data_IF_253302836164
#
_entry.id   IF_253302836164
#
_cell.length_a   1.000
_cell.length_b   1.000
_cell.length_c   1.000
_cell.angle_alpha   90.00
_cell.angle_beta   90.00
_cell.angle_gamma   90.00
#
_symmetry.space_group_name_H-M   'P 1'
#
loop_
_entity.id
_entity.type
_entity.pdbx_description
1 polymer ?
#
# COMPACT_ATOMS: atom_id res chain seq x y z
N UNK A 1 -13.18 -19.86 10.49
CA UNK A 1 -13.27 -18.94 9.56
C UNK A 1 -12.57 -18.25 8.85
N UNK A 2 -12.50 -17.81 8.09
CA UNK A 2 -11.10 -16.70 7.49
C UNK A 2 -11.76 -15.58 7.91
N UNK A 3 -10.79 -14.69 8.15
CA UNK A 3 -10.70 -13.48 8.87
C UNK A 3 -11.12 -12.82 7.56
N UNK A 4 -11.94 -11.00 7.88
CA UNK A 4 -12.02 -10.26 6.86
C UNK A 4 -10.88 -9.95 6.16
N UNK A 5 -11.31 -9.73 4.83
CA UNK A 5 -10.02 -9.16 3.88
C UNK A 5 -8.78 -10.07 3.20
N UNK A 6 -7.78 -9.89 3.18
CA UNK A 6 -6.42 -10.88 2.68
C UNK A 6 -6.35 -11.71 3.67
N UNK A 7 -6.42 -13.30 2.77
CA UNK A 7 -5.88 -14.54 3.88
C UNK A 7 -4.70 -14.46 4.18
N UNK A 8 -4.36 -14.92 5.43
CA UNK A 8 -3.21 -14.80 5.95
C UNK A 8 -1.92 -15.42 4.81
N UNK A 9 -0.79 -14.73 4.72
CA UNK A 9 -0.23 -15.29 4.08
C UNK A 9 0.26 -16.92 4.37
N UNK A 10 0.25 -17.71 5.45
CA UNK A 10 0.61 -18.81 5.84
C UNK A 10 -0.57 -19.95 5.14
N UNK A 11 -2.11 -19.17 4.86
CA UNK A 11 -3.18 -19.86 4.32
C UNK A 11 -3.18 -19.87 2.81
N UNK A 12 -2.72 -18.28 2.25
CA UNK A 12 -2.46 -18.38 0.94
C UNK A 12 -0.96 -19.59 0.65
N UNK A 13 -0.42 -19.49 1.41
CA UNK A 13 1.12 -20.69 0.49
C UNK A 13 0.53 -21.62 0.69
N UNK A 14 -0.54 -22.30 1.56
CA UNK A 14 -0.74 -24.00 1.90
C UNK A 14 -2.15 -24.26 0.98
N UNK A 15 -3.05 -23.08 1.00
CA UNK A 15 -4.06 -23.77 0.13
C UNK A 15 -4.20 -23.25 -1.00
N UNK A 16 -3.73 -22.10 -1.85
CA UNK A 16 -3.24 -21.54 -3.03
C UNK A 16 -2.06 -21.71 -3.62
N UNK A 17 -1.59 -20.91 -3.34
CA UNK A 17 0.30 -21.32 -3.64
C UNK A 17 0.81 -22.75 -4.33
N UNK A 18 0.81 -23.52 -3.50
CA UNK A 18 1.11 -25.39 -2.92
C UNK A 18 -0.15 -26.17 -4.30
N UNK A 19 -1.23 -25.53 -4.22
CA UNK A 19 -2.00 -26.27 -5.20
C UNK A 19 -1.80 -25.89 -6.51
N UNK A 20 -1.79 -24.58 -6.62
CA UNK A 20 -1.54 -24.11 -7.92
C UNK A 20 -0.16 -25.07 -8.59
N UNK A 21 0.82 -24.75 -7.55
CA UNK A 21 2.30 -25.27 -8.16
C UNK A 21 2.37 -26.73 -8.95
N UNK A 22 1.39 -27.30 -8.02
CA UNK A 22 1.41 -28.90 -8.17
C UNK A 22 1.29 -29.08 -9.86
N UNK A 23 0.66 -28.33 -10.54
CA UNK A 23 -0.57 -28.74 -11.64
C UNK A 23 0.81 -27.44 -12.97
N UNK A 24 0.91 -26.42 -12.20
CA UNK A 24 1.80 -25.22 -13.27
C UNK A 24 3.20 -24.65 -12.44
N UNK A 25 4.25 -25.59 -12.49
CA UNK A 25 5.45 -25.21 -11.55
C UNK A 25 6.09 -23.75 -11.94
N UNK A 26 6.50 -22.97 -11.19
CA UNK A 26 6.67 -21.71 -11.17
C UNK A 26 5.68 -20.70 -11.21
N UNK A 27 4.59 -21.05 -10.93
CA UNK A 27 3.19 -20.24 -11.05
C UNK A 27 3.44 -19.12 -10.05
N UNK A 28 4.36 -18.80 -8.77
CA UNK A 28 4.76 -18.51 -7.79
C UNK A 28 5.68 -17.08 -8.00
N UNK A 29 6.67 -17.43 -8.69
CA UNK A 29 7.67 -16.47 -9.01
C UNK A 29 7.31 -15.33 -10.13
N UNK A 30 6.85 -15.77 -10.81
CA UNK A 30 6.49 -14.22 -12.07
C UNK A 30 5.73 -13.71 -11.13
N UNK A 31 5.92 -12.26 -10.41
CA UNK A 31 4.81 -11.42 -9.92
C UNK A 31 5.11 -10.09 -10.80
N UNK A 32 4.70 -9.98 -12.32
CA UNK A 32 4.41 -9.83 -13.35
C UNK A 32 2.69 -8.90 -12.98
N UNK A 33 2.64 -8.92 -11.68
CA UNK A 33 0.86 -8.23 -11.73
C UNK A 33 1.07 -7.41 -9.81
N UNK A 34 0.70 -6.60 -9.86
CA UNK A 34 -0.09 -6.25 -8.58
C UNK A 34 -1.35 -6.42 -8.51
N UNK A 35 -1.79 -6.86 -7.04
CA UNK A 35 -3.46 -7.38 -7.22
C UNK A 35 -3.85 -6.42 -5.76
N UNK A 36 -4.72 -5.27 -6.33
CA UNK A 36 -5.67 -4.96 -4.79
C UNK A 36 -6.77 -4.82 -4.92
N UNK A 37 -7.55 -5.80 -3.35
CA UNK A 37 -9.00 -5.72 -3.46
C UNK A 37 -9.28 -4.59 -2.54
N UNK A 38 -10.47 -3.84 -2.96
CA UNK A 38 -10.84 -2.81 -2.09
C UNK A 38 -12.50 -3.03 -2.11
N UNK A 39 -13.06 -2.68 -0.95
CA UNK A 39 -14.52 -2.75 -0.69
C UNK A 39 -14.75 -1.55 -0.50
N UNK A 40 -16.12 -1.09 -0.89
CA UNK A 40 -16.40 0.52 -0.99
C UNK A 40 -18.34 0.18 -0.39
N UNK A 41 -18.40 0.61 0.73
CA UNK A 41 -20.23 1.43 0.38
C UNK A 41 -20.36 1.94 -0.21
N UNK A 42 -21.45 1.91 -1.06
CA UNK A 42 -21.90 2.23 -2.61
C UNK A 42 -22.13 3.82 -2.54
N UNK A 43 -22.00 4.34 -1.45
CA UNK A 43 -22.42 5.55 -1.78
C UNK A 43 -21.13 6.88 -1.18
N UNK A 44 -20.37 6.30 -0.94
CA UNK A 44 -19.25 7.51 0.13
C UNK A 44 -17.72 7.79 -0.55
N UNK A 45 -17.34 6.97 -1.89
CA UNK A 45 -15.83 7.10 -1.86
C UNK A 45 -15.15 7.39 -3.55
N UNK A 46 -15.93 8.54 -4.17
CA UNK A 46 -15.06 8.71 -5.54
C UNK A 46 -13.46 8.98 -5.42
N UNK A 47 -12.79 9.42 -4.10
CA UNK A 47 -11.84 9.70 -4.07
C UNK A 47 -10.93 8.59 -4.19
N UNK A 48 -11.24 7.71 -3.41
CA UNK A 48 -10.58 6.17 -2.78
C UNK A 48 -10.67 5.48 -4.22
N UNK A 49 -11.58 5.39 -5.26
CA UNK A 49 -11.76 4.85 -6.28
C UNK A 49 -10.87 5.50 -7.70
N UNK A 50 -10.13 6.85 -7.27
CA UNK A 50 -9.17 7.23 -7.97
C UNK A 50 -7.78 6.75 -7.93
N UNK A 51 -7.90 6.29 -6.69
CA UNK A 51 -6.32 6.05 -6.34
C UNK A 51 -6.08 4.49 -6.73
N UNK A 52 -7.14 3.44 -7.08
CA UNK A 52 -7.13 2.36 -7.54
C UNK A 52 -6.01 1.54 -8.42
N UNK A 53 -6.17 2.40 -9.47
CA UNK A 53 -5.03 2.15 -10.51
C UNK A 53 -3.68 2.33 -10.17
N UNK A 54 -3.72 3.35 -9.07
CA UNK A 54 -2.22 3.84 -8.98
C UNK A 54 -1.36 3.41 -7.47
N UNK A 55 -2.55 2.48 -6.87
CA UNK A 55 -2.08 1.22 -5.89
C UNK A 55 -1.30 0.45 -6.35
N UNK A 56 -1.95 -0.40 -7.34
CA UNK A 56 -1.49 -1.03 -8.77
C UNK A 56 -0.76 -0.52 -9.41
N UNK A 57 -0.90 0.44 -9.66
CA UNK A 57 0.73 0.44 -10.03
C UNK A 57 1.90 1.19 -9.34
N UNK A 58 1.82 1.36 -8.07
CA UNK A 58 2.92 1.14 -7.13
C UNK A 58 3.65 -0.04 -6.75
N UNK A 59 2.93 -0.95 -6.72
CA UNK A 59 3.51 -2.45 -6.27
C UNK A 59 4.23 -2.67 -7.84
N UNK A 60 3.68 -2.79 -9.25
CA UNK A 60 4.52 -2.90 -10.41
C UNK A 60 5.91 -1.84 -10.12
N UNK A 61 5.72 -0.89 -9.85
CA UNK A 61 6.69 -0.32 -10.06
C UNK A 61 7.82 -0.54 -8.63
N UNK A 62 7.90 -0.70 -7.55
CA UNK A 62 8.62 -1.48 -7.11
C UNK A 62 8.86 -2.79 -7.09
N UNK A 63 8.24 -3.36 -7.96
CA UNK A 63 9.32 -4.19 -8.74
C UNK A 63 9.68 -4.69 -10.37
N UNK A 64 10.17 -3.22 -10.84
CA UNK A 64 10.97 -2.62 -11.51
C UNK A 64 10.50 -2.49 -12.69
N UNK A 65 8.91 -2.83 -12.80
CA UNK A 65 8.03 -2.77 -13.79
C UNK A 65 7.01 -1.49 -14.74
N UNK A 66 6.68 -0.94 -15.57
CA UNK A 66 5.72 -0.04 -16.10
C UNK A 66 4.59 -0.76 -16.03
N UNK A 67 3.07 -0.27 -15.31
CA UNK A 67 2.01 -1.04 -15.80
C UNK A 67 1.98 -0.33 -16.88
N UNK A 68 1.36 -1.31 -17.97
CA UNK A 68 0.93 -1.14 -19.24
C UNK A 68 -0.53 -1.73 -19.71
N UNK A 69 -1.36 -2.24 -18.53
CA UNK A 69 -2.66 -2.78 -18.64
C UNK A 69 -3.21 -2.90 -17.26
N UNK A 70 -4.22 -2.80 -17.32
CA UNK A 70 -5.21 -3.22 -15.79
C UNK A 70 -6.51 -3.60 -15.89
N UNK A 71 -6.47 -4.81 -15.60
CA UNK A 71 -7.97 -5.49 -15.64
C UNK A 71 -8.67 -5.43 -14.34
N UNK A 72 -9.49 -5.02 -14.71
CA UNK A 72 -10.61 -4.44 -13.30
C UNK A 72 -11.54 -5.86 -13.16
N UNK A 73 -12.34 -5.92 -11.70
CA UNK A 73 -14.03 -6.92 -12.03
C UNK A 73 -14.55 -5.56 -11.02
N UNK A 74 -15.76 -5.29 -11.39
CA UNK A 74 -16.36 -4.74 -10.48
C UNK A 74 -17.74 -5.29 -9.99
N UNK A 75 -17.65 -5.82 -8.99
CA UNK A 75 -18.74 -6.58 -8.22
C UNK A 75 -19.84 -5.88 -7.93
N UNK A 76 -21.51 -5.68 -8.06
CA UNK A 76 -21.77 -4.34 -7.50
C UNK A 76 -23.29 -4.98 -6.72
N UNK A 77 -23.70 -4.25 -6.10
CA UNK A 77 -25.33 -4.78 -5.90
C UNK A 77 -26.01 -4.97 -6.87
N UNK A 78 -27.34 -5.57 -7.34
CA UNK A 78 -28.15 -5.84 -8.51
C UNK A 78 -29.18 -3.90 -8.27
N UNK A 79 -29.40 -3.66 -7.00
CA UNK A 79 -29.94 -2.34 -6.92
C UNK A 79 -28.93 -1.15 -7.90
N UNK A 80 -27.82 -1.52 -7.31
CA UNK A 80 -26.66 -0.14 -7.64
C UNK A 80 -27.42 0.68 -9.17
N UNK A 81 -27.08 1.77 -9.05
CA UNK A 81 -27.90 2.34 -10.34
C UNK A 81 -26.71 2.61 -11.27
N UNK A 82 -27.42 2.72 -12.42
CA UNK A 82 -26.29 2.72 -13.71
C UNK A 82 -25.21 3.69 -13.47
N UNK A 83 -25.89 4.95 -13.47
CA UNK A 83 -25.04 6.22 -13.03
C UNK A 83 -23.95 6.39 -11.94
N UNK A 84 -23.86 4.91 -10.97
CA UNK A 84 -23.01 5.11 -9.61
C UNK A 84 -21.79 4.10 -10.30
N UNK A 85 -22.01 3.17 -11.58
CA UNK A 85 -21.51 2.33 -11.89
C UNK A 85 -20.25 3.32 -12.93
N UNK A 86 -21.11 4.33 -13.93
CA UNK A 86 -20.45 5.46 -14.42
C UNK A 86 -19.54 6.30 -14.20
N UNK A 87 -19.97 6.44 -12.90
CA UNK A 87 -19.09 7.11 -11.97
C UNK A 87 -17.59 6.71 -11.74
N UNK A 88 -18.33 5.23 -11.06
CA UNK A 88 -16.72 4.76 -10.92
C UNK A 88 -15.86 4.29 -11.76
N UNK A 89 -16.62 4.06 -12.77
CA UNK A 89 -15.59 3.96 -14.09
C UNK A 89 -14.88 4.78 -14.81
N UNK A 90 -15.42 6.33 -14.06
CA UNK A 90 -15.11 7.47 -14.85
C UNK A 90 -13.99 7.98 -13.90
N UNK A 91 -14.08 7.61 -12.66
CA UNK A 91 -12.72 7.90 -11.87
C UNK A 91 -11.43 6.98 -12.17
N UNK A 92 -11.99 5.26 -12.36
CA UNK A 92 -10.35 4.52 -12.36
C UNK A 92 -10.13 4.70 -13.90
N UNK A 93 -10.45 5.12 -14.97
CA UNK A 93 -10.48 5.77 -16.12
C UNK A 93 -9.41 7.12 -16.10
N UNK A 94 -9.85 8.19 -15.28
CA UNK A 94 -8.78 9.32 -14.70
C UNK A 94 -7.62 8.83 -14.38
N UNK A 95 -7.42 8.11 -13.51
CA UNK A 95 -6.57 7.96 -12.75
C UNK A 95 -5.42 6.67 -13.49
N UNK A 96 -6.37 5.65 -14.76
CA UNK A 96 -5.63 5.27 -15.57
C UNK A 96 -5.16 6.18 -16.84
N UNK A 97 -5.52 6.95 -17.04
CA UNK A 97 -4.64 8.39 -17.68
C UNK A 97 -3.70 9.18 -17.30
N UNK A 98 -4.16 9.13 -16.47
CA UNK A 98 -2.61 10.03 -15.41
C UNK A 98 -1.49 9.19 -15.06
N UNK A 99 -1.39 7.61 -15.41
CA UNK A 99 -0.25 6.77 -15.07
C UNK A 99 -0.04 6.53 -16.65
N UNK A 100 -0.43 7.02 -17.16
CA UNK A 100 -0.34 6.37 -19.13
C UNK A 100 -0.25 4.89 -18.89
N UNK A 101 -1.48 4.43 -18.77
CA UNK A 101 -2.03 2.89 -18.23
C UNK A 101 -2.71 2.72 -20.21
N UNK A 102 -2.06 2.19 -20.84
CA UNK A 102 -2.51 1.84 -22.46
C UNK A 102 -3.28 0.89 -22.94
N UNK A 103 -3.96 0.04 -21.55
CA UNK A 103 -4.76 -1.16 -21.90
C UNK A 103 -5.64 -0.75 -20.63
N UNK A 104 -7.02 -0.90 -20.46
CA UNK A 104 -7.75 -1.10 -19.38
C UNK A 104 -8.72 -2.08 -19.87
N UNK A 105 -9.16 -2.90 -19.20
CA UNK A 105 -10.46 -3.85 -19.74
C UNK A 105 -10.96 -3.82 -18.48
N UNK A 106 -12.18 -3.78 -17.97
CA UNK A 106 -13.38 -3.82 -16.98
C UNK A 106 -14.39 -5.02 -17.18
N UNK A 107 -14.95 -5.48 -16.45
CA UNK A 107 -15.85 -6.04 -15.91
C UNK A 107 -16.67 -6.13 -15.14
N UNK A 108 -18.31 -5.91 -15.10
CA UNK A 108 -19.41 -5.32 -14.15
C UNK A 108 -20.42 -6.76 -13.83
N UNK A 109 -19.92 -7.22 -12.81
CA UNK A 109 -21.09 -8.07 -12.30
C UNK A 109 -22.12 -7.94 -11.43
N UNK A 110 -23.19 -7.96 -11.30
CA UNK A 110 -24.31 -7.19 -10.19
C UNK A 110 -25.05 -8.92 -9.71
N UNK A 111 -24.51 -8.82 -8.47
CA UNK A 111 -24.65 -10.09 -7.67
C UNK A 111 -26.09 -9.43 -6.38
N UNK A 112 -27.16 -10.62 -6.49
CA UNK A 112 -28.49 -10.39 -5.53
C UNK A 112 -27.52 -10.33 -3.78
N UNK A 113 -28.23 -9.57 -3.35
CA UNK A 113 -27.66 -9.73 -1.78
C UNK A 113 -26.37 -8.82 -1.32
N UNK A 114 -25.42 -8.47 -2.30
CA UNK A 114 -24.52 -7.77 -1.95
C UNK A 114 -24.70 -6.50 -1.43
N UNK A 115 -24.07 -6.04 -0.18
CA UNK A 115 -24.50 -4.62 0.13
C UNK A 115 -23.48 -3.35 -0.40
N UNK A 116 -22.17 -3.64 -0.63
CA UNK A 116 -20.97 -3.25 -0.83
C UNK A 116 -21.13 -3.49 -2.10
N UNK A 117 -20.07 -2.63 -3.07
CA UNK A 117 -19.15 -2.57 -4.08
C UNK A 117 -17.47 -3.16 -3.83
N UNK A 118 -17.51 -4.51 -4.62
CA UNK A 118 -16.17 -4.78 -4.79
C UNK A 118 -15.51 -4.58 -5.96
N UNK A 119 -14.08 -3.63 -5.97
CA UNK A 119 -13.43 -3.53 -7.03
C UNK A 119 -12.17 -4.47 -6.79
N UNK A 120 -11.89 -4.92 -7.66
CA UNK A 120 -10.56 -5.90 -7.56
C UNK A 120 -9.95 -5.32 -9.20
N UNK A 121 -8.33 -4.90 -8.83
CA UNK A 121 -7.61 -5.25 -10.08
C UNK A 121 -6.27 -5.95 -10.03
N UNK A 122 -6.17 -6.32 -11.56
CA UNK A 122 -4.87 -6.33 -11.52
C UNK A 122 -3.91 -5.92 -13.00
N UNK A 123 -3.04 -5.21 -12.02
CA UNK A 123 -2.04 -4.91 -13.41
C UNK A 123 -1.32 -5.49 -13.60
N UNK A 124 -1.02 -5.32 -15.32
CA UNK A 124 0.44 -6.29 -16.10
C UNK A 124 1.31 -4.94 -16.48
N UNK A 125 2.19 -5.25 -16.23
CA UNK A 125 3.44 -4.50 -16.51
C UNK A 125 4.65 -5.35 -17.04
N UNK A 126 5.40 -4.60 -17.18
CA UNK A 126 6.63 -5.32 -18.56
C UNK A 126 8.14 -4.90 -17.69
N UNK A 127 8.94 -6.53 -17.47
CA UNK A 127 9.81 -6.64 -16.03
C UNK A 127 11.05 -6.04 -16.67
N UNK A 128 11.77 -5.85 -15.89
CA UNK A 128 13.04 -4.60 -15.88
C UNK A 128 13.06 -3.03 -16.81
N UNK A 129 11.32 -2.73 -16.73
CA UNK A 129 11.61 -1.54 -17.45
C UNK A 129 11.79 -0.37 -16.67
N UNK A 130 11.91 -0.47 -15.83
CA UNK A 130 12.02 0.83 -14.71
C UNK A 130 13.36 0.39 -14.21
N UNK A 131 13.54 -0.58 -14.03
CA UNK A 131 15.12 -1.13 -13.17
C UNK A 131 14.94 -2.84 -13.23
N UNK A 132 15.80 -3.80 -13.24
CA UNK A 132 15.89 -5.02 -12.83
C UNK A 132 15.99 -5.07 -11.44
N UNK A 133 15.05 -5.90 -10.96
CA UNK A 133 15.10 -6.08 -9.26
C UNK A 133 16.10 -6.85 -8.75
N UNK A 134 16.65 -6.98 -7.55
CA UNK A 134 17.57 -8.02 -7.05
C UNK A 134 16.98 -8.15 -5.77
N UNK A 135 17.22 -9.17 -5.16
CA UNK A 135 17.13 -9.46 -3.75
C UNK A 135 18.09 -8.46 -2.78
N UNK A 136 17.57 -8.03 -2.02
CA UNK A 136 18.02 -7.31 -0.80
C UNK A 136 19.17 -8.29 0.26
N UNK A 137 20.03 -7.63 0.53
CA UNK A 137 21.33 -8.56 1.32
C UNK A 137 21.51 -7.92 2.59
N UNK A 138 21.70 -8.92 3.46
CA UNK A 138 21.85 -8.45 4.90
C UNK A 138 22.99 -7.24 5.54
N UNK A 139 22.65 -6.35 6.17
CA UNK A 139 23.26 -5.27 6.48
C UNK A 139 22.82 -3.97 5.43
N UNK A 140 22.21 -4.08 4.83
CA UNK A 140 21.75 -3.01 3.94
C UNK A 140 20.88 -2.14 4.79
N UNK A 141 20.92 -0.90 4.72
CA UNK A 141 20.11 -0.27 5.09
C UNK A 141 18.43 -0.03 4.78
N UNK A 142 17.48 0.05 5.31
CA UNK A 142 16.21 -0.08 5.25
C UNK A 142 15.59 1.34 4.91
N UNK A 143 15.70 2.33 3.95
CA UNK A 143 15.06 3.00 4.22
C UNK A 143 13.46 3.55 3.80
N UNK A 144 13.03 4.35 3.99
CA UNK A 144 11.37 4.61 4.04
C UNK A 144 11.43 6.18 3.14
N UNK A 145 10.84 6.05 2.20
CA UNK A 145 10.32 7.57 0.94
C UNK A 145 9.12 7.47 0.98
N UNK A 146 8.40 8.66 1.62
CA UNK A 146 7.48 9.38 1.94
C UNK A 146 6.70 9.15 3.16
N UNK A 147 5.54 9.02 3.70
CA UNK A 147 5.40 9.11 5.19
C UNK A 147 4.21 7.81 5.23
N UNK A 148 4.43 7.64 6.63
CA UNK A 148 3.70 6.02 7.22
C UNK A 148 1.94 6.22 7.71
N UNK A 149 1.19 5.65 7.30
CA UNK A 149 -0.16 5.90 7.91
C UNK A 149 -1.11 7.65 6.90
N UNK A 150 -0.24 8.02 6.13
CA UNK A 150 -0.96 9.43 5.52
C UNK A 150 -2.47 8.87 4.52
N UNK A 151 -2.30 7.84 3.34
CA UNK A 151 -3.06 7.53 2.58
C UNK A 151 -4.66 7.29 3.63
N UNK A 152 -4.13 5.93 5.28
CA UNK A 152 -5.32 5.22 6.07
C UNK A 152 -5.59 6.76 6.67
N UNK A 153 -4.89 7.35 7.18
CA UNK A 153 -5.64 8.74 8.06
C UNK A 153 -6.46 9.23 7.34
N UNK A 154 -6.44 9.62 5.91
CA UNK A 154 -7.03 10.29 5.09
C UNK A 154 -8.68 9.43 4.98
N UNK A 155 -8.52 8.53 4.86
CA UNK A 155 -9.69 7.50 4.70
C UNK A 155 -10.28 7.71 6.04
N UNK A 156 -9.87 7.28 7.26
CA UNK A 156 -10.66 7.58 8.68
C UNK A 156 -10.73 9.09 8.65
N UNK A 157 -10.20 10.19 8.41
CA UNK A 157 -11.18 11.20 8.02
C UNK A 157 -12.01 11.23 7.20
N UNK A 158 -11.67 10.97 6.26
CA UNK A 158 -13.42 11.27 5.29
C UNK A 158 -14.74 10.52 5.90
N UNK A 159 -14.32 8.95 6.46
CA UNK A 159 -15.33 8.20 6.96
C UNK A 159 -15.96 9.28 8.39
N UNK A 160 -15.10 9.52 9.36
CA UNK A 160 -15.55 10.18 10.12
C UNK A 160 -15.51 11.94 10.29
N UNK A 161 -15.67 12.11 9.09
CA UNK A 161 -15.56 13.83 9.01
C UNK A 161 -16.36 14.51 10.12
N UNK A 162 -17.58 14.35 10.02
CA UNK A 162 -18.26 15.05 11.28
C UNK A 162 -17.93 14.78 12.59
N UNK A 163 -17.33 13.83 12.84
CA UNK A 163 -16.85 13.86 14.60
C UNK A 163 -15.55 14.37 14.58
N UNK A 164 -14.69 14.21 13.51
CA UNK A 164 -13.34 14.61 13.99
C UNK A 164 -13.31 16.24 13.87
N UNK A 165 -14.68 16.84 12.97
CA UNK A 165 -14.86 18.15 12.87
C UNK A 165 -15.29 18.69 14.10
N UNK A 166 -16.00 17.88 14.88
CA UNK A 166 -16.01 18.20 16.59
C UNK A 166 -15.28 18.39 17.41
N UNK A 167 -14.05 17.36 17.27
CA UNK A 167 -12.53 17.66 18.41
C UNK A 167 -11.47 18.22 17.31
N UNK A 168 -11.42 18.44 16.14
CA UNK A 168 -10.08 18.81 15.58
C UNK A 168 -10.77 20.45 15.18
N UNK A 169 -9.81 21.59 15.22
CA UNK A 169 -10.05 22.84 14.45
C UNK A 169 -9.54 22.77 12.78
N UNK A 170 -10.66 22.94 11.76
CA UNK A 170 -10.89 22.61 10.71
C UNK A 170 -9.20 23.05 9.46
N UNK A 171 -8.49 23.70 10.51
CA UNK A 171 -7.07 24.24 9.70
C UNK A 171 -6.62 23.01 10.09
N UNK A 172 -6.41 22.14 11.33
CA UNK A 172 -5.70 21.28 11.31
C UNK A 172 -6.21 19.86 10.37
N UNK A 173 -7.57 19.85 10.15
CA UNK A 173 -7.78 18.96 9.18
C UNK A 173 -7.47 19.23 7.66
N UNK A 174 -7.71 20.22 7.54
CA UNK A 174 -7.32 20.49 5.73
C UNK A 174 -6.36 19.78 5.18
N UNK A 175 -4.90 20.07 5.64
CA UNK A 175 -3.80 19.29 5.07
C UNK A 175 -4.35 18.06 4.50
N UNK A 176 -5.30 17.24 5.25
CA UNK A 176 -6.10 15.94 5.58
C UNK A 176 -6.92 15.97 4.21
N UNK A 177 -7.90 16.60 4.89
CA UNK A 177 -9.10 16.95 3.93
C UNK A 177 -8.80 17.18 2.44
N UNK A 178 -8.30 17.96 2.24
CA UNK A 178 -8.19 19.00 1.15
C UNK A 178 -7.28 18.15 -0.32
N UNK A 179 -5.80 17.41 0.59
CA UNK A 179 -4.96 16.72 0.06
C UNK A 179 -5.76 16.10 -1.15
N UNK A 180 -5.20 16.03 -2.13
CA UNK A 180 -5.67 15.26 -3.59
C UNK A 180 -4.74 13.40 -3.71
N UNK A 181 -5.43 12.80 -2.37
CA UNK A 181 -5.21 11.34 -2.53
C UNK A 181 -5.20 10.55 -3.92
N UNK A 182 -5.28 11.35 -5.15
CA UNK A 182 -5.66 11.04 -5.99
C UNK A 182 -4.21 11.04 -7.27
N UNK A 183 -3.87 10.53 -8.27
CA UNK A 183 -2.32 10.20 -8.75
C UNK A 183 -1.25 10.85 -8.13
N UNK A 184 -0.85 11.52 -7.94
CA UNK A 184 0.84 11.56 -7.48
C UNK A 184 0.99 11.67 -5.89
N UNK A 185 0.53 12.10 -5.27
CA UNK A 185 0.40 12.21 -3.81
C UNK A 185 0.26 10.51 -3.25
N UNK A 186 -0.29 9.77 -4.38
CA UNK A 186 -0.30 8.55 -3.38
C UNK A 186 0.59 7.32 -4.20
N UNK A 187 1.41 8.33 -5.47
CA UNK A 187 2.44 7.27 -6.48
C UNK A 187 3.38 7.19 -5.76
N UNK A 188 3.75 6.07 -5.34
CA UNK A 188 5.38 5.72 -5.55
C UNK A 188 6.29 5.87 -6.66
N UNK A 189 5.84 5.73 -7.91
CA UNK A 189 6.82 5.84 -9.66
C UNK A 189 7.39 6.84 -9.32
N UNK A 190 7.25 8.26 -8.79
CA UNK A 190 8.49 9.32 -8.40
C UNK A 190 9.73 8.82 -7.67
N UNK A 191 9.25 8.13 -6.25
CA UNK A 191 10.38 7.46 -5.54
C UNK A 191 11.07 6.45 -6.08
N UNK A 192 10.48 5.67 -6.11
CA UNK A 192 11.00 4.16 -7.58
C UNK A 192 12.20 4.62 -8.75
N UNK A 193 11.29 5.47 -8.86
CA UNK A 193 12.76 6.09 -10.34
C UNK A 193 13.99 6.78 -9.76
N UNK A 194 13.64 7.43 -8.72
CA UNK A 194 14.94 8.48 -8.46
C UNK A 194 15.61 7.60 -7.66
N UNK A 195 15.14 6.43 -6.81
CA UNK A 195 16.08 5.19 -5.96
C UNK A 195 17.00 3.86 -7.21
N UNK A 196 16.04 3.99 -8.39
CA UNK A 196 16.68 3.36 -9.71
C UNK A 196 17.45 3.65 -9.61
N UNK A 197 17.74 5.14 -10.34
CA UNK A 197 18.46 6.20 -10.24
C UNK A 197 20.03 6.34 -9.69
N UNK A 198 19.74 5.97 -8.28
CA UNK A 198 20.51 5.65 -7.51
C UNK A 198 21.47 4.80 -7.49
N UNK A 199 20.81 3.50 -8.08
CA UNK A 199 21.09 2.38 -7.52
C UNK A 199 20.73 1.60 -7.03
N UNK A 200 19.69 1.50 -6.10
CA UNK A 200 18.52 0.81 -5.69
C UNK A 200 17.94 -0.24 -6.43
N UNK A 201 17.87 -1.22 -5.96
CA UNK A 201 17.51 -2.69 -6.74
C UNK A 201 16.48 -3.64 -5.68
N UNK A 202 16.04 -2.94 -4.58
CA UNK A 202 15.43 -3.89 -3.83
C UNK A 202 14.27 -2.80 -2.90
N UNK A 203 13.03 -2.76 -3.70
CA UNK A 203 11.92 -2.01 -3.13
C UNK A 203 10.79 -2.66 -3.26
N UNK A 204 9.95 -2.27 -1.74
CA UNK A 204 8.81 -2.83 -1.74
C UNK A 204 7.51 -1.44 -1.69
N UNK A 205 6.45 -1.61 -2.29
CA UNK A 205 5.33 0.08 -1.62
C UNK A 205 5.06 -0.77 -0.98
N UNK A 206 4.53 0.19 -0.02
CA UNK A 206 3.49 0.39 1.08
C UNK A 206 2.35 0.56 1.13
N UNK A 207 1.50 -0.43 1.71
CA UNK A 207 -0.03 -0.34 0.91
C UNK A 207 -0.91 -1.11 2.40
N UNK A 208 -1.87 -1.85 2.47
CA UNK A 208 -1.93 -2.38 3.46
C UNK A 208 -1.58 -2.78 4.49
N UNK A 209 -1.69 -2.78 5.90
CA UNK A 209 -0.87 -3.28 6.89
C UNK A 209 -0.05 -2.43 7.36
N UNK A 210 0.12 -1.11 6.56
CA UNK A 210 1.18 0.10 6.70
C UNK A 210 2.52 -0.61 6.48
N UNK A 211 3.84 0.24 7.21
CA UNK A 211 5.10 0.04 7.72
C UNK A 211 5.03 -1.04 7.57
N UNK A 212 4.75 -1.85 9.27
CA UNK A 212 4.87 -2.84 9.70
C UNK A 212 4.85 -3.94 8.67
N UNK A 213 3.73 -3.89 7.92
CA UNK A 213 3.82 -5.09 6.95
C UNK A 213 4.78 -4.57 5.97
N UNK A 214 5.23 -3.75 5.31
CA UNK A 214 5.64 -3.46 4.26
C UNK A 214 7.32 -4.63 4.87
N UNK A 215 8.09 -3.50 5.97
CA UNK A 215 9.04 -4.50 6.49
C UNK A 215 9.31 -6.02 6.23
N UNK A 216 8.04 -6.74 7.08
CA UNK A 216 7.74 -7.48 6.89
C UNK A 216 7.89 -8.66 5.73
N UNK A 217 7.06 -7.85 4.67
CA UNK A 217 7.17 -8.52 3.50
C UNK A 217 8.84 -8.18 2.54
N UNK A 218 9.13 -7.24 2.80
CA UNK A 218 10.73 -6.84 2.49
C UNK A 218 11.52 -7.88 2.87
N UNK A 219 11.40 -8.12 3.99
CA UNK A 219 12.52 -8.71 4.61
C UNK A 219 11.93 -10.41 4.24
N UNK A 220 10.82 -10.94 4.33
CA UNK A 220 10.33 -12.48 3.98
C UNK A 220 10.77 -12.46 2.41
N UNK A 221 10.88 -11.32 1.78
CA UNK A 221 11.14 -11.87 -0.05
C UNK A 221 12.37 -12.14 -0.32
N UNK A 222 13.31 -11.32 0.47
CA UNK A 222 14.76 -11.74 0.91
C UNK A 222 14.87 -12.69 1.64
N UNK A 223 14.35 -13.27 2.30
CA UNK A 223 15.14 -14.39 3.57
C UNK A 223 15.66 -13.98 4.36
N UNK A 224 15.28 -13.04 4.98
CA UNK A 224 16.37 -11.69 5.83
C UNK A 224 15.17 -11.26 7.44
N UNK A 225 16.07 -11.47 8.14
CA UNK A 225 15.66 -9.92 9.48
C UNK A 225 15.17 -8.90 9.30
N UNK A 226 14.96 -8.23 10.08
CA UNK A 226 15.17 -7.10 9.87
C UNK A 226 14.79 -6.00 11.55
N UNK A 227 15.54 -5.01 11.75
CA UNK A 227 15.20 -4.41 12.77
C UNK A 227 15.24 -2.80 12.38
N UNK A 228 13.93 -2.16 13.19
CA UNK A 228 13.47 -1.09 12.69
C UNK A 228 13.59 0.14 13.73
N UNK A 229 13.63 1.20 13.57
CA UNK A 229 13.55 1.94 15.16
C UNK A 229 12.17 2.53 14.58
N UNK A 230 11.68 2.84 15.71
CA UNK A 230 10.10 3.01 15.84
C UNK A 230 9.93 4.92 15.06
N UNK A 231 10.97 5.29 16.36
CA UNK A 231 11.12 6.75 16.66
C UNK A 231 11.56 7.55 14.81
N UNK A 232 12.15 7.05 14.11
CA UNK A 232 12.31 6.68 12.44
C UNK A 232 11.69 7.01 11.93
N UNK A 233 10.56 5.75 11.94
CA UNK A 233 9.83 5.92 10.90
C UNK A 233 8.69 7.21 10.98
N UNK A 234 9.09 7.69 9.25
CA UNK A 234 8.31 9.54 9.46
C UNK A 234 6.47 9.18 9.55
N UNK A 235 6.47 9.98 10.22
CA UNK A 235 4.79 10.43 10.50
C UNK A 235 4.51 11.71 10.40
N UNK A 236 3.21 12.01 10.25
CA UNK A 236 2.44 13.63 9.74
C UNK A 236 1.77 13.69 10.89
N UNK A 237 1.70 15.09 11.90
CA UNK A 237 1.44 15.03 12.26
C UNK A 237 -0.54 14.82 12.91
N UNK A 238 -0.98 15.06 11.47
CA UNK A 238 -2.66 15.27 11.55
C UNK A 238 -2.54 13.32 11.39
N UNK A 239 -1.54 12.64 10.90
CA UNK A 239 -1.37 11.10 10.93
C UNK A 239 -1.68 10.75 12.14
N UNK A 240 -0.88 10.90 13.00
CA UNK A 240 -0.56 10.87 14.50
C UNK A 240 -2.49 11.33 15.17
N UNK A 241 -2.27 12.27 15.16
CA UNK A 241 -3.81 12.34 16.19
C UNK A 241 -5.31 12.20 15.66
N UNK A 242 -5.05 11.79 14.37
CA UNK A 242 -6.51 11.24 13.72
C UNK A 242 -6.33 10.23 14.29
N UNK A 243 -5.06 8.65 14.41
CA UNK A 243 -4.70 7.55 14.40
C UNK A 243 -5.50 7.63 16.62
N UNK A 244 -4.45 8.33 17.18
CA UNK A 244 -4.98 8.49 18.22
C UNK A 244 -6.50 8.55 18.48
N UNK A 245 -7.20 9.23 17.91
CA UNK A 245 -8.54 9.61 18.60
C UNK A 245 -9.22 8.36 17.97
N UNK A 246 -8.66 7.44 16.91
CA UNK A 246 -9.90 6.42 16.70
C UNK A 246 -9.02 5.21 17.45
N UNK A 247 -8.11 5.60 18.19
CA UNK A 247 -7.47 4.08 18.88
C UNK A 247 -6.88 3.04 17.66
N UNK A 248 -6.36 3.81 17.07
CA UNK A 248 -5.71 3.08 15.60
C UNK A 248 -3.90 3.03 15.95
N UNK A 249 -3.35 1.99 15.50
CA UNK A 249 -1.70 2.30 15.16
C UNK A 249 -1.45 3.24 13.59
N UNK A 250 -0.89 4.21 13.42
CA UNK A 250 -0.52 4.55 11.88
C UNK A 250 0.38 3.34 11.89
N UNK A 251 1.44 2.68 12.11
CA UNK A 251 2.36 1.77 11.43
C UNK A 251 1.55 1.07 10.77
N UNK A 252 0.45 0.39 11.39
CA UNK A 252 -0.20 -0.79 10.56
C UNK A 252 -1.46 0.29 9.72
N UNK A 253 -1.69 1.45 9.52
CA UNK A 253 -2.53 2.05 8.69
C UNK A 253 -1.82 1.98 6.90
N UNK A 254 -2.47 1.73 6.12
CA UNK A 254 -2.75 1.98 5.18
C UNK A 254 -1.68 2.86 4.53
N UNK A 255 -0.48 3.04 3.99
CA UNK A 255 0.52 3.97 3.60
C UNK A 255 0.83 4.10 2.27
N UNK A 256 -0.24 4.45 1.31
CA UNK A 256 -0.12 4.10 -0.11
C UNK A 256 0.86 5.69 -0.77
N UNK A 257 1.44 5.42 -1.10
CA UNK A 257 2.41 6.34 -1.65
C UNK A 257 3.98 6.00 -1.50
N UNK A 258 4.05 5.88 -0.25
CA UNK A 258 5.51 5.35 0.50
C UNK A 258 6.01 4.49 0.10
N UNK A 259 6.88 4.09 0.08
CA UNK A 259 7.96 2.89 -0.73
C UNK A 259 9.14 2.60 0.19
N UNK A 260 9.35 1.47 0.57
CA UNK A 260 10.38 0.88 1.60
C UNK A 260 11.73 0.64 0.12
N UNK A 261 12.67 0.79 0.84
CA UNK A 261 14.35 0.83 -0.19
C UNK A 261 15.43 0.22 0.37
N UNK A 262 15.93 -0.59 -0.51
CA UNK A 262 17.06 -1.10 0.44
C UNK A 262 18.43 -1.04 -0.34
N UNK A 263 19.84 -0.48 0.51
CA UNK A 263 21.05 0.11 -0.04
C UNK A 263 22.24 -0.15 1.27
N UNK A 264 23.21 -0.70 0.55
CA UNK A 264 24.46 -0.93 0.91
C UNK A 264 24.96 0.52 1.61
N UNK A 265 24.98 1.75 1.03
CA UNK A 265 24.88 3.26 0.86
C UNK A 265 23.64 3.81 1.31
N UNK A 266 23.01 3.46 2.39
CA UNK A 266 21.65 4.75 2.60
C UNK A 266 21.80 6.14 2.79
N UNK A 267 22.92 6.52 3.07
CA UNK A 267 23.08 8.21 3.33
C UNK A 267 23.44 8.40 2.13
N UNK A 268 23.70 8.02 0.75
CA UNK A 268 24.05 8.21 -0.87
C UNK A 268 22.75 8.28 -1.74
N UNK A 269 22.03 7.43 -1.12
CA UNK A 269 20.15 7.34 -1.92
C UNK A 269 19.33 8.22 -1.31
N UNK A 270 19.71 8.97 0.38
CA UNK A 270 18.92 10.01 1.09
C UNK A 270 19.36 11.61 0.26
N UNK A 271 20.68 11.43 0.27
CA UNK A 271 21.09 12.55 -0.91
C UNK A 271 20.47 12.46 -2.11
N UNK A 272 20.32 11.99 -3.11
CA UNK A 272 19.75 11.51 -4.17
C UNK A 272 18.30 11.68 -4.54
N UNK A 273 17.67 11.07 -3.55
CA UNK A 273 15.87 11.25 -3.13
C UNK A 273 15.73 12.73 -2.69
N UNK A 274 16.77 13.71 -1.82
CA UNK A 274 16.54 15.01 -1.46
C UNK A 274 16.97 15.63 -2.90
N UNK A 275 17.39 15.80 -3.07
CA UNK A 275 17.95 15.95 -4.99
C UNK A 275 16.96 16.31 -5.47
N UNK A 276 15.58 15.15 -5.85
CA UNK A 276 14.73 14.84 -6.17
C UNK A 276 12.84 15.47 -5.50
N UNK A 277 13.77 15.98 -4.15
CA UNK A 277 12.21 16.74 -3.72
C UNK A 277 11.73 15.66 -3.34
N UNK A 278 11.57 14.48 -2.92
CA UNK A 278 11.69 13.04 -2.26
C UNK A 278 11.84 12.94 -0.77
N UNK A 279 11.00 13.64 0.27
CA UNK A 279 11.07 13.12 1.29
C UNK A 279 11.94 11.45 1.81
N UNK A 280 12.68 11.22 2.32
CA UNK A 280 12.95 9.99 2.84
C UNK A 280 13.96 9.93 4.11
N UNK A 281 13.89 8.50 5.25
CA UNK A 281 14.80 8.24 6.04
C UNK A 281 15.29 7.19 6.18
N UNK A 282 16.17 7.05 6.90
CA UNK A 282 16.26 5.59 7.27
C UNK A 282 16.12 5.14 8.46
N UNK A 283 14.96 3.89 8.42
CA UNK A 283 14.11 3.04 9.63
C UNK A 283 14.77 2.72 10.30
N UNK A 284 15.95 1.97 9.68
CA UNK A 284 16.51 0.58 9.84
C UNK A 284 17.89 -0.34 9.23
N UNK A 285 17.58 -1.48 9.26
CA UNK A 285 18.37 -2.70 8.61
C UNK A 285 18.04 -3.48 8.29
N UNK A 286 18.47 -4.14 7.30
CA UNK A 286 18.36 -5.67 7.67
C UNK A 286 19.29 -6.86 8.08
N UNK A 287 18.83 -8.06 8.61
CA UNK A 287 20.04 -8.87 9.38
C UNK A 287 19.73 -10.30 8.57
N UNK A 288 21.31 -10.73 9.05
CA UNK A 288 21.16 -11.75 9.02
C UNK A 288 20.45 -13.05 9.40
N UNK A 289 19.60 -12.95 10.11
CA UNK A 289 18.82 -13.82 11.32
C UNK A 289 17.45 -13.87 10.44
N UNK A 290 16.41 -14.63 11.19
CA UNK A 290 14.46 -14.14 10.74
C UNK A 290 13.86 -13.57 11.59
N UNK A 291 14.42 -12.82 12.77
CA UNK A 291 14.08 -11.88 13.77
C UNK A 291 13.60 -10.78 12.64
N UNK A 292 12.21 -10.17 13.13
CA UNK A 292 11.82 -8.99 12.51
C UNK A 292 11.13 -8.25 13.52
N UNK A 293 12.09 -7.07 13.97
CA UNK A 293 11.79 -6.30 14.86
C UNK A 293 11.69 -4.89 14.91
N UNK A 294 10.78 -4.13 15.86
CA UNK A 294 10.80 -2.90 16.05
C UNK A 294 11.10 -2.53 17.48
N UNK A 295 11.97 -1.91 17.52
CA UNK A 295 12.94 -1.40 18.57
C UNK A 295 12.02 0.45 19.18
N UNK A 296 11.81 0.59 19.97
CA UNK A 296 11.43 1.30 21.06
C UNK A 296 12.05 1.82 22.23
N UNK A 297 13.23 2.36 21.94
CA UNK A 297 13.87 3.09 23.13
C UNK A 297 14.84 1.38 23.37
N UNK A 298 14.29 1.05 24.70
CA UNK A 298 15.09 -0.34 25.53
C UNK A 298 13.63 -1.17 24.79
N UNK A 299 13.08 -1.22 24.66
CA UNK A 299 11.60 -2.50 24.17
C UNK A 299 12.04 -2.43 23.05
N UNK A 300 11.85 -4.10 22.79
CA UNK A 300 11.92 -4.95 21.69
C UNK A 300 10.64 -5.69 21.47
N UNK A 301 10.19 -5.28 20.45
CA UNK A 301 8.76 -5.87 20.04
C UNK A 301 8.81 -6.48 18.76
N UNK A 302 8.40 -8.00 18.24
CA UNK A 302 8.36 -8.90 16.73
C UNK A 302 7.20 -8.09 16.13
N UNK A 303 7.44 -7.92 14.87
CA UNK A 303 6.88 -7.64 13.96
C UNK A 303 5.93 -8.61 13.60
N UNK A 304 4.39 -8.69 13.35
CA UNK A 304 3.59 -9.93 13.33
C UNK A 304 3.08 -9.66 11.58
N UNK A 305 2.90 -10.67 11.16
CA UNK A 305 2.16 -10.88 9.65
C UNK A 305 0.61 -10.25 10.31
N UNK A 306 0.55 -9.37 9.49
CA UNK A 306 -1.09 -8.13 8.89
C UNK A 306 -1.90 -8.73 9.69
N UNK A 307 -2.70 -8.63 10.40
CA UNK A 307 -4.26 -9.21 10.38
C UNK A 307 -5.04 -8.03 10.42
N UNK A 308 -6.14 -8.38 9.58
CA UNK A 308 -7.60 -7.45 9.81
C UNK A 308 -8.46 -6.95 10.96
N UNK A 309 -7.86 -7.64 12.06
CA UNK A 309 -8.79 -7.24 13.29
C UNK A 309 -8.60 -5.98 13.63
N UNK A 310 -7.29 -5.25 13.34
CA UNK A 310 -6.94 -4.23 14.46
C UNK A 310 -7.91 -2.64 13.52
N UNK A 311 -8.05 -2.78 12.55
CA UNK A 311 -9.31 -1.91 11.80
C UNK A 311 -10.60 -2.47 12.28
N UNK A 312 -10.99 -3.38 12.47
CA UNK A 312 -12.52 -3.63 12.57
C UNK A 312 -12.66 -3.75 14.10
N UNK A 313 -11.72 -3.52 14.95
CA UNK A 313 -11.93 -3.09 16.71
C UNK A 313 -12.84 -1.57 16.71
N UNK A 314 -12.25 -0.58 15.49
CA UNK A 314 -12.58 0.93 15.88
C UNK A 314 -14.77 1.16 15.26
N UNK A 315 -14.20 0.29 14.80
CA UNK A 315 -16.02 0.37 14.16
C UNK A 315 -16.80 -0.64 14.97
N UNK A 316 -16.48 -1.60 15.92
CA UNK A 316 -17.44 -2.00 16.84
C UNK A 316 -17.89 -1.56 18.03
N UNK A 317 -16.97 -0.95 19.00
CA UNK A 317 -17.23 0.08 19.91
C UNK A 317 -17.98 1.36 19.46
N UNK A 318 -18.70 1.89 18.41
CA UNK A 318 -19.40 2.91 17.37
C UNK A 318 -20.74 2.55 17.78
#
# INVERSE_FOLDING_TARGET
MLDYGKVTDTIYKRSVRKVIEKNVPGAGDNRIGGRDILYFAADSDKAMLTAFATLTGNQLAAAGAYALAVNIQLIVSAELPEKSIKALMGSVSESCGKLHITSVQADVAAVPGLTETVITATAIGEAGGLFEPEKAEADQDIIMAGYAGDYGAAKLAFAGQAELERHFNPVFLSPVMEADYTGDTISAVSAVKAAAAAGVRSMYACGEGGVYTAVWELAENAGLGARIQLKEVPLRQETVEICDYFNISPYQLMSAGAVLLTATHGQKVLAELAAAGIPAVIIGHLTDDNDRVVLNDEEVRFLEPFRYESLNQAKSES
#
